data_IF_097517903414
#
_entry.id   IF_097517903414
#
_cell.length_a   1.000
_cell.length_b   1.000
_cell.length_c   1.000
_cell.angle_alpha   90.00
_cell.angle_beta   90.00
_cell.angle_gamma   90.00
#
_symmetry.space_group_name_H-M   'P 1'
#
loop_
_entity.id
_entity.type
_entity.pdbx_description
1 polymer ?
#
# COMPACT_ATOMS: atom_id res chain seq x y z
N UNK A 1 -15.53 31.27 -10.15
CA UNK A 1 -14.49 30.31 -9.73
C UNK A 1 -13.79 30.67 -8.40
N UNK A 2 -14.00 30.37 -7.46
CA UNK A 2 -13.97 30.85 -5.93
C UNK A 2 -12.08 30.20 -5.68
N UNK A 3 -11.26 31.51 -5.80
CA UNK A 3 -9.61 31.25 -5.28
C UNK A 3 -9.48 30.33 -3.70
N UNK A 4 -9.22 29.74 -3.74
CA UNK A 4 -9.01 29.38 -1.94
C UNK A 4 -8.37 30.33 -1.43
N UNK A 5 -8.77 31.18 -0.45
CA UNK A 5 -7.54 31.63 0.60
C UNK A 5 -6.93 31.24 0.89
N UNK A 6 -5.57 31.64 0.98
CA UNK A 6 -4.26 30.08 1.29
C UNK A 6 -3.62 31.59 2.25
N UNK A 7 -2.89 31.24 3.39
CA UNK A 7 -1.88 32.30 4.58
C UNK A 7 -0.71 32.83 3.57
N UNK A 8 -0.61 34.06 3.76
CA UNK A 8 0.56 34.49 3.18
C UNK A 8 1.88 34.66 4.32
N UNK A 9 2.52 34.20 4.26
CA UNK A 9 3.77 34.28 5.38
C UNK A 9 4.54 35.90 5.65
N UNK A 10 4.27 36.95 4.81
CA UNK A 10 4.90 37.56 4.87
C UNK A 10 3.66 38.58 5.07
N UNK A 11 2.24 39.01 4.70
CA UNK A 11 1.49 39.70 5.00
C UNK A 11 0.77 39.25 6.85
N UNK A 12 1.10 37.97 6.99
CA UNK A 12 0.31 37.26 8.25
C UNK A 12 -1.32 37.14 8.13
N UNK A 13 -1.73 37.49 7.26
CA UNK A 13 -3.26 37.25 6.95
C UNK A 13 -3.09 36.16 5.25
N UNK A 14 -4.94 36.16 5.52
CA UNK A 14 -5.13 34.91 3.99
C UNK A 14 -5.34 35.93 2.93
N UNK A 15 -5.33 35.57 1.87
CA UNK A 15 -5.37 36.11 1.20
C UNK A 15 -5.37 35.35 0.24
N UNK A 16 -6.24 35.31 -1.32
CA UNK A 16 -6.20 34.94 -2.54
C UNK A 16 -4.71 35.25 -3.40
N UNK A 17 -4.57 34.22 -3.55
CA UNK A 17 -3.39 33.95 -4.69
C UNK A 17 -3.56 33.86 -5.48
N UNK A 18 -3.01 34.84 -6.78
CA UNK A 18 -3.00 35.27 -8.03
C UNK A 18 -2.23 34.09 -8.88
N UNK A 19 -2.65 32.64 -9.65
CA UNK A 19 -1.60 31.82 -9.94
C UNK A 19 -1.24 33.14 -11.60
N UNK A 20 0.22 33.15 -11.49
CA UNK A 20 1.22 33.31 -12.53
C UNK A 20 1.68 32.61 -13.03
N UNK A 21 1.52 31.61 -14.57
CA UNK A 21 3.15 31.02 -15.08
C UNK A 21 4.18 30.25 -13.94
N UNK A 22 3.31 28.64 -12.93
CA UNK A 22 3.35 28.35 -12.62
C UNK A 22 3.76 28.62 -11.09
N UNK A 23 3.54 29.83 -10.92
CA UNK A 23 4.41 30.65 -9.18
C UNK A 23 2.75 30.79 -8.89
N UNK A 24 2.68 31.54 -7.56
CA UNK A 24 1.28 31.70 -6.96
C UNK A 24 1.75 32.73 -6.29
N UNK A 25 1.21 34.25 -6.73
CA UNK A 25 1.76 35.32 -6.23
C UNK A 25 1.02 35.87 -5.21
N UNK A 26 1.20 36.72 -4.03
CA UNK A 26 0.95 37.64 -2.93
C UNK A 26 0.33 38.88 -3.75
N UNK A 27 -1.00 39.45 -3.65
CA UNK A 27 -1.34 40.84 -4.58
C UNK A 27 -0.97 41.90 -3.75
N UNK A 28 -1.14 41.87 -1.81
CA UNK A 28 -0.51 42.37 -1.07
C UNK A 28 0.59 43.15 -1.22
N UNK A 29 1.65 41.88 -1.09
CA UNK A 29 2.86 42.30 -0.82
C UNK A 29 3.95 42.03 -1.46
N UNK A 30 3.41 41.36 -2.99
CA UNK A 30 3.86 40.43 -4.12
C UNK A 30 4.87 38.98 -4.14
N UNK A 31 4.51 38.56 -2.71
CA UNK A 31 5.37 37.15 -2.56
C UNK A 31 5.12 36.63 -3.60
N UNK A 32 5.86 35.47 -4.04
CA UNK A 32 5.63 34.69 -4.85
C UNK A 32 6.35 33.15 -3.95
N UNK A 33 5.19 31.93 -4.75
CA UNK A 33 6.17 30.93 -4.55
C UNK A 33 5.69 30.07 -5.41
N UNK A 34 6.80 29.09 -5.72
CA UNK A 34 6.59 28.19 -6.75
C UNK A 34 5.51 27.10 -6.18
N UNK A 35 4.48 26.96 -7.43
CA UNK A 35 4.12 25.44 -7.13
C UNK A 35 4.74 24.52 -7.81
N UNK A 36 5.39 23.95 -7.11
CA UNK A 36 6.01 22.29 -7.53
C UNK A 36 4.89 21.51 -7.55
N UNK A 37 5.17 21.47 -8.78
CA UNK A 37 3.62 20.22 -9.43
C UNK A 37 4.24 19.21 -8.46
N UNK A 38 2.61 18.44 -7.45
CA UNK A 38 2.76 17.72 -6.70
C UNK A 38 3.70 16.64 -7.81
N UNK A 39 4.22 14.92 -7.41
CA UNK A 39 5.16 14.59 -7.45
C UNK A 39 4.03 13.53 -8.45
N UNK A 40 4.41 13.25 -9.61
CA UNK A 40 3.24 12.85 -10.58
C UNK A 40 2.87 11.33 -9.57
N UNK A 41 1.71 11.00 -9.45
CA UNK A 41 1.27 9.66 -8.68
C UNK A 41 1.51 8.09 -9.86
N UNK A 42 2.15 8.57 -11.10
CA UNK A 42 2.83 8.10 -12.07
C UNK A 42 3.84 7.23 -11.15
N UNK A 43 4.23 5.41 -10.90
CA UNK A 43 5.05 4.64 -10.44
C UNK A 43 5.25 5.02 -9.12
N UNK A 44 4.27 4.29 -8.53
CA UNK A 44 4.53 3.34 -7.40
C UNK A 44 6.02 2.36 -8.53
N UNK A 45 6.97 2.28 -7.72
CA UNK A 45 7.80 1.17 -8.14
C UNK A 45 7.15 0.10 -7.77
N UNK A 46 6.68 -0.95 -9.09
CA UNK A 46 6.05 -1.79 -8.61
C UNK A 46 7.18 -2.57 -8.09
N UNK A 47 6.94 -2.79 -6.42
CA UNK A 47 7.65 -4.01 -5.39
C UNK A 47 8.85 -3.80 -5.57
N UNK A 48 9.89 -3.20 -4.70
CA UNK A 48 10.94 -3.53 -4.79
C UNK A 48 11.66 -4.85 -4.39
N UNK A 49 12.38 -4.90 -5.65
CA UNK A 49 13.17 -6.36 -6.04
C UNK A 49 13.00 -7.54 -4.81
N UNK A 50 12.32 -8.39 -4.96
CA UNK A 50 12.70 -9.41 -4.91
C UNK A 50 14.10 -10.05 -4.90
N UNK A 51 15.08 -9.23 -4.28
CA UNK A 51 16.48 -9.75 -3.82
C UNK A 51 16.08 -10.88 -3.06
N UNK A 52 15.58 -11.78 -3.42
CA UNK A 52 14.85 -13.13 -2.91
C UNK A 52 16.02 -13.70 -2.24
N UNK A 53 16.50 -13.33 -0.05
CA UNK A 53 17.54 -14.47 0.43
C UNK A 53 16.81 -15.66 0.17
N UNK A 54 18.03 -16.61 -0.23
CA UNK A 54 17.59 -17.51 -0.43
C UNK A 54 17.60 -18.46 0.78
N UNK A 55 17.73 -18.07 1.86
CA UNK A 55 17.79 -18.44 2.97
C UNK A 55 15.71 -18.61 3.41
N UNK A 56 15.23 -17.23 3.65
CA UNK A 56 13.93 -17.54 3.55
C UNK A 56 12.84 -17.51 2.73
N UNK A 57 13.75 -17.61 1.49
CA UNK A 57 12.73 -18.57 -0.25
C UNK A 57 12.86 -20.09 0.21
N UNK A 58 13.71 -20.60 0.91
CA UNK A 58 13.71 -22.06 1.52
C UNK A 58 13.00 -22.44 2.78
N UNK A 59 12.60 -21.55 3.57
CA UNK A 59 12.31 -21.42 5.00
C UNK A 59 10.31 -21.15 4.57
N UNK A 60 10.18 -20.56 3.39
CA UNK A 60 8.72 -20.00 3.00
C UNK A 60 8.35 -22.05 2.15
N UNK A 61 8.94 -22.33 1.40
CA UNK A 61 8.60 -23.20 0.49
C UNK A 61 9.15 -24.74 1.57
N UNK A 62 9.66 -24.64 2.43
CA UNK A 62 9.64 -25.12 3.69
C UNK A 62 8.43 -25.76 4.47
N UNK A 63 7.73 -24.28 5.19
CA UNK A 63 6.71 -24.07 5.62
C UNK A 63 5.38 -24.83 5.13
N UNK A 64 5.25 -24.45 3.69
CA UNK A 64 4.23 -24.51 2.74
C UNK A 64 4.07 -25.97 2.74
N UNK A 65 5.42 -26.70 2.45
CA UNK A 65 5.13 -28.21 2.20
C UNK A 65 4.99 -28.90 3.80
N UNK A 66 5.03 -28.71 4.64
CA UNK A 66 4.94 -29.16 6.01
C UNK A 66 3.19 -29.05 6.32
N UNK A 67 3.04 -28.10 6.12
CA UNK A 67 1.58 -27.23 6.16
C UNK A 67 0.32 -28.27 5.52
N UNK A 68 0.88 -28.04 3.71
CA UNK A 68 0.58 -28.74 2.80
C UNK A 68 -0.21 -30.65 3.14
N UNK A 69 1.53 -31.72 3.93
CA UNK A 69 1.47 -32.39 4.53
C UNK A 69 0.85 -32.48 5.60
N UNK A 70 0.96 -31.94 6.69
CA UNK A 70 -0.34 -31.74 8.24
C UNK A 70 -1.64 -32.55 7.23
N UNK A 71 -1.87 -31.00 6.30
CA UNK A 71 -3.30 -31.27 6.02
C UNK A 71 -4.16 -32.01 4.90
N UNK A 72 -3.31 -32.64 4.50
CA UNK A 72 -3.46 -34.00 3.70
C UNK A 72 -3.53 -35.57 4.76
N UNK A 73 -2.41 -35.14 5.69
CA UNK A 73 -2.40 -35.85 7.12
C UNK A 73 -3.96 -36.30 7.27
N UNK A 74 -4.28 -34.87 8.15
CA UNK A 74 -5.36 -35.04 8.63
C UNK A 74 -6.44 -35.17 7.88
N UNK A 75 -6.50 -35.04 6.78
CA UNK A 75 -7.73 -34.97 6.02
C UNK A 75 -8.03 -36.49 5.83
N UNK A 76 -7.00 -37.29 5.26
CA UNK A 76 -6.62 -39.03 5.22
C UNK A 76 -7.02 -39.38 6.66
N UNK A 77 -6.60 -39.05 8.08
CA UNK A 77 -7.34 -39.15 8.93
C UNK A 77 -8.44 -38.85 9.24
N UNK A 78 -9.34 -37.95 8.59
CA UNK A 78 -10.93 -38.18 9.12
C UNK A 78 -11.56 -38.64 8.35
N UNK A 79 -11.04 -38.64 6.86
CA UNK A 79 -12.24 -39.69 5.74
C UNK A 79 -11.94 -41.64 6.95
N UNK A 80 -10.52 -41.38 7.26
CA UNK A 80 -10.63 -43.37 7.72
C UNK A 80 -11.47 -43.16 9.04
N UNK A 81 -11.70 -42.33 9.62
CA UNK A 81 -12.09 -42.15 10.88
C UNK A 81 -14.21 -42.26 10.54
N UNK A 82 -14.53 -41.54 9.54
CA UNK A 82 -15.59 -41.20 8.76
C UNK A 82 -15.93 -42.93 8.61
N UNK A 83 -15.08 -43.17 7.61
CA UNK A 83 -15.40 -44.79 7.70
C UNK A 83 -15.03 -45.89 8.14
N UNK A 84 -14.55 -45.75 9.25
CA UNK A 84 -14.72 -46.53 10.08
C UNK A 84 -15.70 -46.50 11.23
N UNK A 85 -15.91 -45.26 11.52
CA UNK A 85 -17.52 -45.06 12.41
C UNK A 85 -18.48 -45.48 11.39
N UNK A 86 -18.65 -45.11 10.19
CA UNK A 86 -20.40 -46.27 9.17
C UNK A 86 -19.94 -47.45 9.11
N UNK A 87 -18.97 -47.96 9.25
CA UNK A 87 -18.69 -50.00 9.24
C UNK A 87 -18.63 -50.05 9.89
N UNK A 88 -18.55 -49.38 11.10
CA UNK A 88 -19.38 -50.30 12.76
C UNK A 88 -20.50 -49.58 13.18
N UNK A 89 -20.85 -48.91 12.45
CA UNK A 89 -22.32 -48.74 12.50
C UNK A 89 -23.51 -49.31 11.66
N UNK A 90 -23.02 -50.30 10.98
CA UNK A 90 -23.87 -51.13 10.12
C UNK A 90 -23.70 -52.91 10.44
#
# INVERSE_FOLDING_TARGET
MQTPLQFCPRCKKDVAFVAAAGARTCPECGFQYAVSEPPNPGSFPDRPDRAGNPWLQFLTIAGIVVLALLGAGALLLGILFVGCALAFRG
#
